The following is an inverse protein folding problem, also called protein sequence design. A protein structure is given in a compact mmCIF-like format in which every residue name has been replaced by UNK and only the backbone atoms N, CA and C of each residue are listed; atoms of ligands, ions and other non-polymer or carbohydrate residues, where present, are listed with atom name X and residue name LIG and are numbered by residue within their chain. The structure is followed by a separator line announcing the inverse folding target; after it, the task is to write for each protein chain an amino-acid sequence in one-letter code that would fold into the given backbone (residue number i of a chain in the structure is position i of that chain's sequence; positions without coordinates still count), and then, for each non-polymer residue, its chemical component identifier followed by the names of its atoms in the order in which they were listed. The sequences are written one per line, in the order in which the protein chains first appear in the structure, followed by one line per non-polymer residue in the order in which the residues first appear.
data_IF_407234165796
#
_entry.id   IF_407234165796
#
_cell.length_a   1.000
_cell.length_b   1.000
_cell.length_c   1.000
_cell.angle_alpha   90.00
_cell.angle_beta   90.00
_cell.angle_gamma   90.00
#
_symmetry.space_group_name_H-M   'P 1'
#
loop_
_entity.id
_entity.type
_entity.pdbx_description
1 polymer ?
#
# COMPACT_ATOMS: atom_id res chain seq x y z
N UNK A 1 -14.59 -2.96 1.59
CA UNK A 1 -13.79 -2.04 2.66
C UNK A 1 -12.83 -1.16 2.27
N UNK A 2 -12.42 -1.15 1.20
CA UNK A 2 -11.25 -0.17 0.21
C UNK A 2 -12.08 0.82 0.49
N UNK A 3 -13.08 1.37 -0.23
CA UNK A 3 -13.65 2.48 -0.03
C UNK A 3 -14.10 3.10 1.07
N UNK A 4 -13.45 2.39 2.45
CA UNK A 4 -13.76 3.05 3.68
C UNK A 4 -12.87 3.00 4.61
N UNK A 5 -11.65 2.07 4.59
CA UNK A 5 -10.50 1.84 5.48
C UNK A 5 -9.42 3.24 4.61
N UNK A 6 -9.35 2.61 3.51
CA UNK A 6 -8.09 4.33 2.67
C UNK A 6 -8.86 5.62 3.27
N UNK A 7 -9.85 6.23 2.70
CA UNK A 7 -10.24 7.31 3.70
C UNK A 7 -10.34 7.48 5.03
N UNK A 8 -10.48 6.79 5.88
CA UNK A 8 -9.97 6.51 7.11
C UNK A 8 -8.60 7.20 7.78
N UNK A 9 -7.88 6.14 7.05
CA UNK A 9 -6.70 6.96 7.13
C UNK A 9 -6.50 8.56 7.09
N UNK A 10 -6.77 9.05 5.90
CA UNK A 10 -6.38 9.84 5.02
C UNK A 10 -7.54 11.10 5.92
N UNK A 11 -8.27 10.89 6.90
CA UNK A 11 -8.85 12.02 7.49
C UNK A 11 -8.36 11.75 8.52
N UNK A 12 -7.77 10.61 9.30
CA UNK A 12 -6.89 10.83 9.94
C UNK A 12 -5.01 11.83 10.09
N UNK A 13 -5.14 12.16 9.18
CA UNK A 13 -3.65 12.72 8.78
C UNK A 13 -2.74 11.81 7.71
N UNK A 14 -3.29 10.72 8.16
CA UNK A 14 -1.99 9.54 7.73
C UNK A 14 -2.42 9.83 5.85
N UNK A 15 -0.92 9.65 5.37
CA UNK A 15 -0.63 9.80 4.07
C UNK A 15 -1.05 8.43 3.17
N UNK A 16 -1.58 8.02 2.60
CA UNK A 16 -1.77 7.24 1.87
C UNK A 16 -1.38 7.37 0.68
N UNK A 17 -0.23 6.89 0.41
CA UNK A 17 0.49 6.96 -1.36
C UNK A 17 0.19 6.00 -2.36
N UNK A 18 0.21 4.68 -1.80
CA UNK A 18 -0.64 3.63 -2.52
C UNK A 18 -1.53 2.94 -2.17
N UNK A 19 -2.67 1.81 -2.96
CA UNK A 19 -3.33 0.55 -2.22
C UNK A 19 -4.32 0.15 -3.41
N UNK A 20 -3.62 -1.09 -3.10
CA UNK A 20 -4.16 -1.97 -4.30
C UNK A 20 -4.14 -3.77 -4.05
N UNK A 21 -4.95 -4.38 -4.72
CA UNK A 21 -4.56 -5.80 -4.29
C UNK A 21 -3.41 -5.80 -4.86
N UNK A 22 -2.33 -7.05 -4.64
CA UNK A 22 -1.34 -7.40 -5.05
C UNK A 22 -1.34 -8.47 -6.07
N UNK A 23 -0.27 -7.94 -7.42
CA UNK A 23 -0.65 -8.48 -8.71
C UNK A 23 -0.52 -9.67 -9.38
N UNK A 24 0.09 -10.73 -8.11
CA UNK A 24 0.68 -12.13 -8.26
C UNK A 24 -0.77 -12.80 -7.57
N UNK A 25 -1.89 -12.20 -6.52
CA UNK A 25 -2.52 -12.82 -6.22
C UNK A 25 -3.86 -11.59 -5.28
N UNK A 26 -4.84 -12.12 -5.83
CA UNK A 26 -5.78 -10.80 -5.47
C UNK A 26 -6.00 -11.00 -4.08
N UNK A 27 -6.31 -12.18 -3.64
CA UNK A 27 -6.48 -12.19 -1.60
C UNK A 27 -5.76 -11.23 -1.01
N UNK A 28 -4.66 -10.93 -1.76
CA UNK A 28 -3.66 -10.06 -1.01
C UNK A 28 -3.67 -8.61 -1.41
N UNK A 29 -3.87 -7.68 -0.09
CA UNK A 29 -3.83 -6.59 -0.43
C UNK A 29 -2.70 -5.56 0.29
N UNK A 30 -2.37 -4.46 -0.67
CA UNK A 30 -1.33 -4.00 -0.08
C UNK A 30 -1.36 -2.32 0.09
N UNK A 31 -0.92 -2.03 1.13
CA UNK A 31 -1.43 -0.49 1.91
C UNK A 31 -0.08 0.02 2.14
N UNK A 32 0.68 1.25 1.38
CA UNK A 32 1.56 1.92 1.32
C UNK A 32 0.86 3.62 2.04
N UNK A 33 2.08 3.64 3.16
CA UNK A 33 1.95 5.22 3.52
C UNK A 33 3.16 5.83 3.75
N UNK A 34 3.47 7.04 3.87
CA UNK A 34 4.09 7.69 4.08
C UNK A 34 3.88 8.67 5.49
N UNK A 35 5.46 8.68 5.78
CA UNK A 35 5.65 9.43 7.35
C UNK A 35 7.13 9.79 7.16
N UNK A 36 6.50 11.55 8.11
CA UNK A 36 8.44 11.82 8.27
C UNK A 36 9.90 11.11 8.61
N UNK A 37 8.92 10.72 9.89
CA UNK A 37 10.23 10.04 10.61
C UNK A 37 9.87 8.70 10.76
N UNK A 38 10.27 7.46 11.49
CA UNK A 38 9.65 6.36 12.38
C UNK A 38 9.20 7.12 13.37
N UNK A 39 9.27 8.03 14.08
CA UNK A 39 8.67 8.62 15.32
C UNK A 39 7.38 8.75 14.92
N UNK A 40 7.26 10.10 14.08
CA UNK A 40 5.86 10.54 13.44
C UNK A 40 5.17 8.67 13.21
N UNK A 41 5.76 7.89 12.49
CA UNK A 41 5.00 6.77 12.56
C UNK A 41 4.44 6.07 13.29
N UNK A 42 5.15 6.01 14.33
CA UNK A 42 4.29 5.58 15.66
C UNK A 42 3.42 6.12 15.97
N UNK A 43 3.37 7.66 16.46
CA UNK A 43 2.85 8.30 17.06
C UNK A 43 1.12 8.04 16.53
N UNK A 44 1.43 8.44 14.88
CA UNK A 44 0.26 8.66 14.22
C UNK A 44 -0.58 7.22 14.10
N UNK A 45 0.32 6.47 14.02
CA UNK A 45 -0.45 4.48 13.75
C UNK A 45 -1.10 4.30 15.38
N UNK A 46 -0.13 4.69 16.49
CA UNK A 46 -0.99 4.46 17.94
C UNK A 46 -2.29 5.40 18.18
N UNK A 47 -2.30 6.16 18.01
CA UNK A 47 -3.73 7.40 17.88
C UNK A 47 -4.91 6.99 16.83
N UNK A 48 -4.19 6.27 16.04
CA UNK A 48 -4.94 6.03 14.37
C UNK A 48 -5.98 4.73 15.01
N UNK A 49 -5.07 3.46 15.14
CA UNK A 49 -5.53 2.23 16.00
C UNK A 49 -6.56 2.31 17.78
N UNK A 50 -5.80 3.16 18.32
CA UNK A 50 -6.84 3.52 19.32
C UNK A 50 -8.02 4.25 19.21
N UNK A 51 -8.43 4.73 18.45
CA UNK A 51 -9.13 5.89 18.11
C UNK A 51 -10.53 4.54 17.46
N UNK A 52 -11.78 5.63 18.24
CA UNK A 52 -12.96 4.72 17.92
C UNK A 52 -13.39 4.73 16.51
N UNK A 53 -13.35 5.59 15.82
CA UNK A 53 -13.57 5.51 14.28
C UNK A 53 -13.07 3.86 13.74
N UNK A 54 -11.41 3.97 14.12
CA UNK A 54 -11.75 2.73 13.81
C UNK A 54 -11.91 1.41 14.36
N UNK A 55 -11.83 1.30 15.97
CA UNK A 55 -12.37 0.36 16.68
C UNK A 55 -13.57 -0.25 16.47
N UNK A 56 -14.47 0.81 16.01
CA UNK A 56 -16.08 0.17 16.08
C UNK A 56 -16.55 0.62 14.38
N UNK A 57 -15.23 1.13 13.72
CA UNK A 57 -15.75 1.41 12.06
C UNK A 57 -14.96 -0.09 11.21
N UNK A 58 -13.81 0.28 9.68
CA UNK A 58 -13.68 -0.64 9.32
C UNK A 58 -12.92 -2.09 10.14
N UNK A 59 -12.63 -1.91 10.84
CA UNK A 59 -11.52 -3.39 11.93
C UNK A 59 -12.74 -4.44 11.93
N UNK A 60 -13.67 -3.69 12.23
CA UNK A 60 -14.60 -5.05 12.07
C UNK A 60 -14.68 -6.05 11.15
N UNK A 61 -14.72 -5.41 9.94
CA UNK A 61 -15.08 -6.03 8.76
C UNK A 61 -13.57 -6.48 8.49
N UNK A 62 -12.68 -5.68 8.49
CA UNK A 62 -11.42 -5.84 8.23
C UNK A 62 -10.55 -6.98 8.74
N UNK A 63 -10.50 -7.09 10.29
CA UNK A 63 -9.54 -7.79 10.93
C UNK A 63 -9.53 -9.48 10.84
N UNK A 64 -11.41 -9.48 10.94
CA UNK A 64 -11.10 -10.64 10.85
C UNK A 64 -11.25 -11.73 9.43
N UNK A 65 -10.80 -10.88 8.53
CA UNK A 65 -10.71 -11.51 6.98
C UNK A 65 -9.18 -11.54 6.87
N UNK A 66 -8.28 -11.11 8.02
CA UNK A 66 -6.83 -11.18 7.39
C UNK A 66 -6.44 -12.34 8.33
N UNK A 67 -5.53 -13.13 7.65
CA UNK A 67 -5.17 -14.96 7.88
C UNK A 67 -3.94 -14.30 8.25
N UNK A 68 -3.30 -13.72 7.55
CA UNK A 68 -2.04 -13.36 7.40
C UNK A 68 -1.46 -11.93 7.39
N UNK A 69 -0.54 -10.77 8.22
CA UNK A 69 0.35 -9.77 7.66
C UNK A 69 1.51 -9.56 7.87
N UNK A 70 2.32 -8.44 7.20
CA UNK A 70 3.68 -8.39 6.99
C UNK A 70 3.64 -6.67 6.76
N UNK A 71 4.17 -6.33 7.99
CA UNK A 71 4.48 -4.96 7.73
C UNK A 71 6.22 -4.50 7.79
N UNK A 72 6.68 -3.72 6.53
CA UNK A 72 8.01 -3.52 5.95
C UNK A 72 7.79 -1.70 6.10
N UNK A 73 9.07 -1.45 6.50
CA UNK A 73 9.77 -0.27 6.78
C UNK A 73 10.67 0.11 6.12
N UNK A 74 11.14 0.96 5.03
CA UNK A 74 11.82 1.22 4.26
C UNK A 74 12.12 3.15 4.36
N UNK A 75 13.19 3.67 4.29
CA UNK A 75 13.80 4.87 3.97
C UNK A 75 13.73 5.17 2.91
N UNK A 76 13.33 6.25 2.25
CA UNK A 76 13.07 6.62 1.06
C UNK A 76 13.23 8.30 0.77
N UNK A 77 14.36 8.98 0.21
CA UNK A 77 14.25 9.94 -0.89
C UNK A 77 12.45 10.60 -1.31
N UNK A 78 12.28 11.81 -0.61
CA UNK A 78 10.91 12.62 -0.75
C UNK A 78 10.40 12.31 -2.43
N UNK A 79 11.20 12.34 -3.05
CA UNK A 79 11.03 12.23 -4.61
C UNK A 79 10.27 10.90 -4.66
N UNK A 80 11.33 9.97 -4.39
CA UNK A 80 10.94 8.41 -4.41
C UNK A 80 9.35 7.80 -4.31
N UNK A 81 8.69 8.68 -3.04
CA UNK A 81 7.37 8.46 -2.34
C UNK A 81 6.59 8.98 -3.07
N UNK A 82 7.15 10.15 -3.47
CA UNK A 82 6.04 10.89 -4.88
C UNK A 82 5.72 10.10 -5.84
N UNK A 83 6.71 9.54 -6.35
CA UNK A 83 6.89 8.42 -7.83
C UNK A 83 5.65 7.71 -7.41
N UNK A 84 5.99 7.35 -6.25
CA UNK A 84 4.83 5.92 -6.06
C UNK A 84 3.16 6.29 -5.48
N UNK A 85 2.98 7.97 -6.37
CA UNK A 85 1.63 8.24 -5.88
C UNK A 85 0.92 8.51 -7.37
N UNK A 86 2.09 8.09 -8.32
CA UNK A 86 1.81 8.43 -9.61
C UNK A 86 0.43 7.02 -10.67
N UNK A 87 -0.67 7.66 -11.12
CA UNK A 87 -1.26 7.00 -10.83
C UNK A 87 -1.46 5.59 -11.78
N UNK A 88 -1.78 4.37 -11.38
CA UNK A 88 -2.41 3.18 -11.77
C UNK A 88 -2.55 2.77 -13.24
N UNK A 89 -1.72 3.29 -14.37
CA UNK A 89 -1.45 3.27 -15.56
C UNK A 89 -0.20 2.24 -16.28
N UNK A 90 -0.15 1.01 -15.13
CA UNK A 90 0.46 0.09 -15.21
C UNK A 90 -0.65 -0.53 -16.12
N UNK A 91 -1.30 -0.63 -17.57
CA UNK A 91 -1.69 -1.52 -18.01
C UNK A 91 -0.63 -2.56 -18.48
N UNK A 92 -1.18 -4.23 -18.46
CA UNK A 92 -0.58 -4.97 -18.59
C UNK A 92 0.37 -4.78 -20.17
N UNK A 93 0.14 -4.24 -20.62
CA UNK A 93 1.28 -3.67 -22.41
C UNK A 93 2.43 -3.42 -21.79
N UNK A 94 2.82 -2.34 -20.59
CA UNK A 94 3.93 -1.39 -20.02
C UNK A 94 5.07 -2.49 -20.55
N UNK A 95 5.14 -3.54 -20.69
CA UNK A 95 6.53 -3.65 -21.32
C UNK A 95 6.61 -3.85 -22.90
N UNK A 96 6.23 -3.04 -23.66
CA UNK A 96 6.68 -2.89 -24.43
C UNK A 96 7.76 -1.51 -24.93
N UNK A 97 9.02 -1.92 -24.40
CA UNK A 97 10.08 -1.34 -24.61
C UNK A 97 10.92 -1.88 -25.40
N UNK A 98 11.47 -2.02 -25.58
CA UNK A 98 12.26 -2.37 -27.27
C UNK A 98 13.13 -3.30 -26.42
N UNK A 99 13.91 -4.59 -25.59
CA UNK A 99 14.68 -5.14 -26.01
C UNK A 99 14.29 -6.90 -25.88
N UNK A 100 13.48 -6.81 -27.23
CA UNK A 100 13.78 -8.47 -27.55
C UNK A 100 15.46 -9.30 -27.81
N UNK A 101 15.81 -9.60 -26.56
CA UNK A 101 16.75 -10.45 -26.42
C UNK A 101 16.59 -12.02 -27.07
N UNK A 102 17.10 -12.21 -28.23
CA UNK A 102 16.49 -13.45 -29.12
C UNK A 102 16.51 -14.78 -28.14
N UNK A 103 15.51 -15.54 -27.75
CA UNK A 103 15.63 -16.92 -27.56
C UNK A 103 16.80 -17.73 -28.65
N UNK A 104 17.70 -18.19 -27.70
CA UNK A 104 18.61 -18.99 -27.86
C UNK A 104 18.85 -20.25 -27.12
N UNK A 105 18.64 -20.95 -27.41
CA UNK A 105 18.88 -22.40 -27.39
C UNK A 105 18.54 -23.08 -26.08
N UNK A 106 18.09 -24.67 -26.44
CA UNK A 106 18.24 -25.70 -25.45
C UNK A 106 19.44 -25.49 -24.18
N UNK A 107 18.71 -25.99 -22.99
CA UNK A 107 19.13 -26.85 -22.11
C UNK A 107 18.48 -27.28 -21.37
#
# INVERSE_FOLDING_TARGET
MRDISVPLHQRHGIDVVWSAPALHDPDYYILVRAFDSPENMSAALDAFYAGDDWRHGPREDIIPCIDSCIKTVIRLPAESVEKLRGKHNLSPSGLKGNNALPLAGEY
#
